data_IF_423835828978
#
_entry.id   IF_423835828978
#
_cell.length_a   1.000
_cell.length_b   1.000
_cell.length_c   1.000
_cell.angle_alpha   90.00
_cell.angle_beta   90.00
_cell.angle_gamma   90.00
#
_symmetry.space_group_name_H-M   'P 1'
#
loop_
_entity.id
_entity.type
_entity.pdbx_description
1 polymer ?
#
# COMPACT_ATOMS: atom_id res chain seq x y z
N UNK A 1 -21.20 57.14 -12.29
CA UNK A 1 -19.96 58.34 -12.90
C UNK A 1 -18.72 57.35 -12.62
N UNK A 2 -17.47 57.50 -13.37
CA UNK A 2 -16.39 56.81 -13.59
C UNK A 2 -15.07 57.50 -13.94
N UNK A 3 -13.90 57.78 -13.41
CA UNK A 3 -13.21 58.43 -14.09
C UNK A 3 -11.93 57.76 -14.36
N UNK A 4 -10.74 57.82 -15.16
CA UNK A 4 -10.00 57.19 -15.11
C UNK A 4 -8.73 57.96 -13.97
N UNK A 5 -8.08 56.71 -13.75
CA UNK A 5 -7.25 57.06 -12.47
C UNK A 5 -5.62 56.44 -12.96
N UNK A 6 -4.35 56.93 -12.79
CA UNK A 6 -3.02 56.63 -12.73
C UNK A 6 -2.89 55.68 -11.53
N UNK A 7 -1.99 54.23 -11.90
CA UNK A 7 -1.09 54.11 -10.65
C UNK A 7 -0.58 54.66 -9.52
N UNK A 8 -0.03 55.64 -10.08
CA UNK A 8 0.76 57.35 -8.72
C UNK A 8 -0.03 57.69 -8.17
N UNK A 9 -1.06 58.22 -9.21
CA UNK A 9 -2.40 58.92 -8.50
C UNK A 9 -3.18 57.69 -7.26
N UNK A 10 -3.44 56.37 -7.66
CA UNK A 10 -3.67 55.71 -6.34
C UNK A 10 -3.35 55.21 -5.56
N UNK A 11 -1.63 55.18 -5.86
CA UNK A 11 -0.82 55.19 -4.67
C UNK A 11 -0.33 56.31 -3.96
N UNK A 12 -0.67 57.65 -3.95
CA UNK A 12 -0.82 58.75 -3.28
C UNK A 12 -2.08 58.86 -2.43
N UNK A 13 -2.84 58.98 -2.89
CA UNK A 13 -4.73 58.68 -2.17
C UNK A 13 -4.71 57.88 -1.36
N UNK A 14 -4.57 56.21 -1.95
CA UNK A 14 -4.78 54.79 -0.50
C UNK A 14 -3.37 54.18 -0.53
N UNK A 15 -1.84 55.04 -0.70
CA UNK A 15 -0.89 54.14 -0.31
C UNK A 15 -0.70 53.58 1.08
N UNK A 16 -1.67 54.20 2.17
CA UNK A 16 -1.39 53.33 3.25
C UNK A 16 -2.17 51.96 3.44
N UNK A 17 -3.18 51.84 2.27
CA UNK A 17 -4.01 50.22 2.08
C UNK A 17 -3.29 49.35 1.00
N UNK A 18 -2.61 50.02 0.57
CA UNK A 18 -1.68 49.00 -0.25
C UNK A 18 -0.77 48.18 0.59
N UNK A 19 -1.27 46.78 0.55
CA UNK A 19 -0.08 45.61 1.22
C UNK A 19 0.39 45.43 -0.10
N UNK A 20 1.53 44.46 0.46
CA UNK A 20 2.32 43.76 0.17
C UNK A 20 2.75 42.19 0.77
N UNK A 21 1.87 41.11 0.48
CA UNK A 21 2.23 40.02 1.33
C UNK A 21 3.13 38.89 -0.23
N UNK A 22 3.66 38.15 0.81
CA UNK A 22 4.62 36.36 0.18
C UNK A 22 3.39 35.71 0.09
N UNK A 23 2.92 34.91 -0.88
CA UNK A 23 1.93 33.78 -0.60
C UNK A 23 2.38 32.62 -1.36
N UNK A 24 2.80 31.66 -0.38
CA UNK A 24 3.02 29.86 -0.88
C UNK A 24 1.50 29.54 -1.02
N UNK A 25 1.22 28.88 -2.28
CA UNK A 25 0.10 28.38 -3.20
C UNK A 25 0.12 27.17 -3.47
N UNK A 26 0.08 25.63 -3.39
CA UNK A 26 -0.45 24.96 -4.09
C UNK A 26 -1.01 24.54 -5.43
N UNK A 27 -0.74 24.42 -6.88
CA UNK A 27 -0.76 24.19 -7.85
C UNK A 27 -1.40 22.92 -8.48
N UNK A 28 -2.42 22.16 -8.38
CA UNK A 28 -2.91 20.95 -8.49
C UNK A 28 -2.75 20.34 -9.84
N UNK A 29 -2.99 21.58 -10.81
CA UNK A 29 -2.10 21.16 -12.37
C UNK A 29 -1.07 20.20 -12.28
N UNK A 30 0.00 21.07 -11.66
CA UNK A 30 1.57 20.60 -11.80
C UNK A 30 1.69 19.62 -10.26
N UNK A 31 1.34 19.56 -9.46
CA UNK A 31 1.26 18.99 -8.28
C UNK A 31 2.44 19.80 -7.51
N UNK A 32 2.57 20.86 -7.49
CA UNK A 32 3.68 21.67 -7.16
C UNK A 32 3.41 23.09 -6.61
N UNK A 33 4.11 23.77 -5.51
CA UNK A 33 4.26 24.98 -4.91
C UNK A 33 4.26 26.25 -5.99
N UNK A 34 3.56 26.91 -5.67
CA UNK A 34 4.30 28.70 -6.17
C UNK A 34 4.63 29.83 -5.55
N UNK A 35 5.36 30.11 -5.25
CA UNK A 35 5.22 31.83 -3.91
C UNK A 35 5.26 32.70 -4.79
N UNK A 36 4.74 33.91 -4.74
CA UNK A 36 4.11 34.94 -5.42
C UNK A 36 4.33 35.93 -4.57
N UNK A 37 4.62 37.12 -5.04
CA UNK A 37 4.37 38.70 -3.94
C UNK A 37 3.55 38.86 -4.67
N UNK A 38 2.57 39.35 -4.11
CA UNK A 38 1.07 40.31 -4.84
C UNK A 38 1.24 41.64 -3.74
N UNK A 39 1.35 43.01 -4.54
CA UNK A 39 0.84 44.25 -4.09
C UNK A 39 -0.74 44.45 -4.24
N UNK A 40 -1.26 44.30 -3.27
CA UNK A 40 -3.13 44.50 -3.57
C UNK A 40 -3.67 46.13 -2.66
N UNK A 41 -4.58 46.40 -3.21
CA UNK A 41 -5.50 47.40 -2.23
C UNK A 41 -7.29 46.66 -2.55
N UNK A 42 -7.26 46.25 -1.57
CA UNK A 42 -8.76 45.48 -0.90
C UNK A 42 -8.28 43.96 -2.11
N UNK A 43 -9.44 43.87 -2.52
CA UNK A 43 -9.31 42.59 -3.84
C UNK A 43 -8.20 43.33 -4.95
N UNK A 44 -7.96 44.23 -5.55
CA UNK A 44 -7.53 45.14 -6.65
C UNK A 44 -6.00 44.26 -6.21
N UNK A 45 -6.02 43.75 -6.96
CA UNK A 45 -4.42 42.99 -7.52
C UNK A 45 -3.57 44.36 -8.49
N UNK A 46 -2.60 44.92 -7.75
CA UNK A 46 -2.05 45.92 -8.52
C UNK A 46 -0.91 45.77 -9.00
N UNK A 47 0.10 44.18 -8.66
CA UNK A 47 1.32 43.79 -9.03
C UNK A 47 1.58 42.33 -8.83
N UNK A 48 1.99 41.67 -9.70
CA UNK A 48 2.49 40.22 -8.97
C UNK A 48 3.52 40.14 -9.40
N UNK A 49 4.93 39.51 -8.59
CA UNK A 49 6.16 38.97 -9.12
C UNK A 49 6.06 37.48 -8.37
N UNK A 50 6.27 36.52 -8.83
CA UNK A 50 6.83 35.23 -8.83
C UNK A 50 7.89 35.45 -8.25
N UNK A 51 8.03 34.76 -7.23
CA UNK A 51 9.25 34.28 -5.98
C UNK A 51 9.80 32.93 -6.06
N UNK A 52 10.84 32.56 -5.31
CA UNK A 52 11.82 31.51 -5.41
C UNK A 52 10.68 30.61 -3.75
N UNK A 53 10.13 29.22 -4.05
CA UNK A 53 9.26 28.79 -2.49
C UNK A 53 10.62 28.58 -1.87
N UNK A 54 9.97 29.39 -0.46
CA UNK A 54 11.36 29.32 0.88
C UNK A 54 11.50 27.70 0.67
N UNK A 55 12.84 27.35 1.24
CA UNK A 55 12.64 26.06 2.07
C UNK A 55 12.74 25.80 3.04
N UNK A 56 11.68 25.75 3.93
CA UNK A 56 10.90 25.50 5.00
C UNK A 56 9.78 25.06 5.91
N UNK A 57 9.73 24.49 6.84
CA UNK A 57 8.70 23.39 7.00
C UNK A 57 6.75 23.61 6.47
N UNK A 58 7.23 24.89 6.31
CA UNK A 58 5.71 25.62 6.44
C UNK A 58 5.02 25.53 4.85
N UNK A 59 6.21 25.50 3.74
CA UNK A 59 6.57 25.17 2.81
C UNK A 59 6.33 23.30 2.19
N UNK A 60 6.78 22.81 3.17
CA UNK A 60 7.22 21.35 3.11
C UNK A 60 5.82 20.37 3.64
N UNK A 61 5.00 21.09 4.32
CA UNK A 61 3.69 20.90 5.06
C UNK A 61 2.85 21.08 4.12
N UNK A 62 2.62 22.77 3.20
CA UNK A 62 1.47 22.96 2.26
C UNK A 62 1.57 22.60 1.05
N UNK A 63 2.95 21.58 0.66
CA UNK A 63 3.18 20.39 -0.39
C UNK A 63 2.60 19.37 0.00
N UNK A 64 2.58 18.78 1.03
CA UNK A 64 2.30 17.38 1.91
C UNK A 64 0.40 17.62 1.77
N UNK A 65 -0.34 18.56 2.46
CA UNK A 65 -1.58 19.39 2.36
C UNK A 65 -1.94 19.00 0.97
N UNK A 66 -1.29 19.70 0.02
CA UNK A 66 -1.67 19.38 -1.38
C UNK A 66 -1.79 18.52 -2.08
N UNK A 67 -0.58 17.74 -1.39
CA UNK A 67 -0.21 16.41 -2.21
C UNK A 67 -1.23 14.98 -2.10
N UNK A 68 -1.95 15.11 -0.51
CA UNK A 68 -2.82 14.10 -0.02
C UNK A 68 -3.86 14.72 -0.51
N UNK A 69 -4.48 16.09 -0.75
CA UNK A 69 -5.33 16.35 -1.12
C UNK A 69 -5.82 16.21 -3.03
N UNK A 70 -4.97 15.57 -3.65
CA UNK A 70 -4.76 15.06 -4.88
C UNK A 70 -5.18 13.44 -5.49
N UNK A 71 -5.28 12.40 -3.78
CA UNK A 71 -5.28 11.48 -3.53
C UNK A 71 -3.67 10.92 -3.51
N UNK A 72 -3.51 9.78 -2.61
CA UNK A 72 -2.82 9.11 -2.12
C UNK A 72 -1.99 8.11 -3.34
N UNK A 73 -2.63 7.95 -4.46
CA UNK A 73 -2.47 6.91 -5.46
C UNK A 73 -1.29 7.52 -6.17
N UNK A 74 -1.20 8.94 -6.12
CA UNK A 74 -0.05 9.80 -6.73
C UNK A 74 1.30 9.40 -6.07
N UNK A 75 1.46 9.38 -5.02
CA UNK A 75 2.54 8.74 -4.33
C UNK A 75 3.35 8.16 -5.13
N UNK A 76 4.84 7.56 -4.78
CA UNK A 76 5.94 6.88 -5.84
C UNK A 76 5.35 5.71 -4.61
N UNK A 77 4.78 4.96 -4.87
CA UNK A 77 4.33 3.56 -4.17
C UNK A 77 5.05 2.24 -5.38
N UNK A 78 5.56 1.73 -4.58
CA UNK A 78 6.27 0.53 -4.92
C UNK A 78 5.47 -0.83 -4.66
N UNK A 79 5.69 -1.78 -5.34
CA UNK A 79 5.10 -3.22 -4.96
C UNK A 79 5.45 -3.46 -3.89
N UNK A 80 6.61 -3.14 -3.28
CA UNK A 80 7.28 -3.70 -2.06
C UNK A 80 6.27 -2.78 -0.26
N UNK A 81 5.97 -0.94 -0.86
CA UNK A 81 5.18 -0.36 -0.23
C UNK A 81 4.14 -0.78 -0.21
N UNK A 82 3.52 -1.12 -1.11
CA UNK A 82 2.01 -1.81 -1.28
C UNK A 82 1.84 -2.97 -0.40
N UNK A 83 2.74 -3.85 -0.48
CA UNK A 83 2.64 -5.53 0.25
C UNK A 83 2.95 -4.73 1.56
N UNK A 84 3.49 -4.19 2.23
CA UNK A 84 3.71 -3.56 3.45
C UNK A 84 3.15 -2.90 4.11
N UNK A 85 2.16 -1.81 3.04
CA UNK A 85 1.09 -1.02 4.04
C UNK A 85 -0.10 -2.42 4.18
N UNK A 86 -0.28 -3.19 3.03
CA UNK A 86 -1.38 -4.47 2.92
C UNK A 86 -1.28 -5.19 4.33
N UNK A 87 -0.14 -5.67 4.87
CA UNK A 87 0.51 -6.26 6.40
C UNK A 87 -0.16 -5.74 7.09
N UNK A 88 0.14 -4.60 7.14
CA UNK A 88 -0.27 -3.50 8.64
C UNK A 88 -1.48 -3.35 9.32
N UNK A 89 -1.84 -3.01 7.32
CA UNK A 89 -3.70 -2.63 7.76
C UNK A 89 -4.78 -4.22 7.83
N UNK A 90 -3.91 -5.26 7.40
CA UNK A 90 -4.44 -6.60 7.93
C UNK A 90 -3.98 -7.11 9.19
N UNK A 91 -3.03 -6.56 10.07
CA UNK A 91 -2.71 -6.94 11.70
C UNK A 91 -3.57 -6.10 12.54
N UNK A 92 -4.03 -4.38 11.82
CA UNK A 92 -4.81 -4.05 12.37
C UNK A 92 -6.11 -4.61 12.18
N UNK A 93 -6.89 -4.59 11.89
CA UNK A 93 -7.52 -5.48 10.84
C UNK A 93 -7.98 -6.52 12.11
N UNK A 94 -7.23 -6.96 12.40
CA UNK A 94 -7.37 -8.77 13.41
C UNK A 94 -7.43 -8.27 14.62
N UNK A 95 -6.62 -7.55 15.24
CA UNK A 95 -6.14 -7.10 16.25
C UNK A 95 -6.47 -5.77 16.86
N UNK A 96 -6.64 -4.53 16.01
CA UNK A 96 -6.61 -3.37 16.52
C UNK A 96 -5.35 -2.27 16.98
N UNK A 97 -5.59 -1.75 17.84
CA UNK A 97 -4.70 -1.17 18.74
C UNK A 97 -3.24 -1.96 18.95
N UNK A 98 -1.88 -2.37 18.78
CA UNK A 98 -1.24 -0.88 18.44
C UNK A 98 -1.15 -0.65 17.17
N UNK A 99 -1.93 -1.01 16.24
CA UNK A 99 -1.40 -1.14 14.57
C UNK A 99 -2.14 -0.26 14.62
N UNK A 100 -0.76 0.67 13.55
CA UNK A 100 -1.39 2.19 13.04
C UNK A 100 -2.11 2.41 12.06
N UNK A 101 -3.17 3.13 12.16
CA UNK A 101 -4.09 3.53 10.68
C UNK A 101 -3.39 3.85 9.31
N UNK A 102 -3.23 3.49 8.78
CA UNK A 102 -2.48 3.42 7.10
C UNK A 102 -3.59 3.85 6.05
N UNK A 103 -4.60 3.57 6.22
CA UNK A 103 -5.94 3.59 5.24
C UNK A 103 -5.46 5.20 4.55
N UNK A 104 -5.81 5.15 3.13
CA UNK A 104 -6.00 6.49 2.83
C UNK A 104 -6.46 7.45 3.25
N UNK A 105 -7.77 7.71 3.77
CA UNK A 105 -8.42 8.38 4.83
C UNK A 105 -7.64 8.59 6.07
N UNK A 106 -6.29 7.88 6.34
CA UNK A 106 -6.21 8.19 7.74
C UNK A 106 -4.85 8.90 7.31
N UNK A 107 -4.22 8.26 6.38
CA UNK A 107 -2.45 9.19 5.72
C UNK A 107 -3.06 11.01 5.70
N UNK A 108 -4.43 10.34 4.35
CA UNK A 108 -4.59 12.24 3.75
C UNK A 108 -5.18 13.05 5.09
N UNK A 109 -5.60 12.24 6.47
CA UNK A 109 -5.86 13.34 7.34
C UNK A 109 -5.25 14.04 8.34
N UNK A 110 -3.92 13.51 7.92
CA UNK A 110 -2.71 13.66 9.03
C UNK A 110 -1.44 14.02 7.84
N UNK A 111 -1.27 14.71 6.93
CA UNK A 111 -0.42 14.88 6.09
C UNK A 111 1.16 15.32 6.89
N UNK A 112 1.55 15.96 7.95
CA UNK A 112 2.60 16.14 8.57
C UNK A 112 3.62 14.71 8.43
N UNK A 113 2.68 13.80 8.21
CA UNK A 113 3.60 12.38 8.32
C UNK A 113 4.68 13.12 6.82
N UNK A 114 4.55 13.05 6.00
CA UNK A 114 4.77 12.95 4.19
C UNK A 114 5.66 14.61 4.53
N UNK A 115 5.45 15.37 5.47
CA UNK A 115 6.27 16.89 5.50
C UNK A 115 7.61 16.90 5.61
N UNK A 116 8.29 15.95 6.59
CA UNK A 116 9.82 15.89 6.39
C UNK A 116 10.77 15.20 5.13
N UNK A 117 9.47 14.40 4.65
CA UNK A 117 10.16 14.07 3.46
C UNK A 117 10.13 14.82 2.31
N UNK A 118 9.54 16.05 2.41
CA UNK A 118 8.55 16.92 1.45
C UNK A 118 9.96 18.19 2.10
N UNK A 119 10.28 18.19 2.85
CA UNK A 119 11.37 19.38 3.36
C UNK A 119 12.50 19.76 1.62
N UNK A 120 12.50 21.12 1.50
CA UNK A 120 13.30 21.55 0.64
C UNK A 120 12.37 21.40 -0.61
N UNK A 121 11.41 20.39 -1.01
CA UNK A 121 11.16 20.29 -2.22
C UNK A 121 9.80 21.06 -2.68
N UNK A 122 9.91 21.16 -3.50
CA UNK A 122 8.79 22.20 -4.51
C UNK A 122 7.72 21.44 -5.64
N UNK A 123 7.75 20.12 -5.67
CA UNK A 123 6.86 19.59 -6.69
C UNK A 123 6.62 18.02 -6.18
N UNK A 124 5.63 16.93 -6.02
CA UNK A 124 5.76 16.10 -5.65
C UNK A 124 6.44 14.99 -6.75
N UNK A 125 6.73 15.29 -8.14
CA UNK A 125 8.08 14.33 -8.81
C UNK A 125 9.34 14.59 -8.16
N UNK A 126 9.95 15.49 -7.16
CA UNK A 126 10.86 15.80 -6.85
C UNK A 126 11.31 14.66 -5.58
N UNK A 127 9.73 13.50 -4.97
CA UNK A 127 9.55 13.03 -3.81
C UNK A 127 10.35 11.47 -4.68
N UNK A 128 11.34 11.04 -4.20
CA UNK A 128 11.62 9.70 -4.55
C UNK A 128 11.04 8.65 -3.99
N UNK A 129 11.22 7.50 -4.29
CA UNK A 129 10.37 6.09 -3.66
C UNK A 129 10.95 5.71 -2.01
N UNK A 130 12.06 6.05 -2.44
CA UNK A 130 12.97 5.98 -0.55
C UNK A 130 12.60 6.89 0.41
N UNK A 131 12.56 7.80 -0.22
CA UNK A 131 12.17 8.84 0.90
C UNK A 131 10.73 9.29 1.30
N UNK A 132 9.81 8.49 0.12
CA UNK A 132 8.59 8.11 0.69
C UNK A 132 8.65 7.02 1.46
N UNK A 133 9.21 5.62 0.79
CA UNK A 133 9.19 4.88 2.02
C UNK A 133 9.61 4.79 3.55
N UNK A 134 10.83 5.62 3.69
CA UNK A 134 11.00 6.19 4.79
C UNK A 134 10.07 6.82 5.72
N UNK A 135 9.60 7.88 4.97
CA UNK A 135 8.35 8.19 5.57
C UNK A 135 6.95 7.74 5.86
N UNK A 136 6.41 6.74 5.26
CA UNK A 136 5.76 5.78 5.51
C UNK A 136 6.14 4.94 6.43
N UNK A 137 7.64 4.37 6.62
CA UNK A 137 7.93 3.29 7.55
C UNK A 137 7.83 4.51 9.08
N UNK A 138 8.53 5.30 9.29
CA UNK A 138 8.65 5.58 10.18
C UNK A 138 7.30 5.90 11.23
N UNK A 139 5.97 5.86 9.94
CA UNK A 139 4.98 5.81 10.77
C UNK A 139 4.28 4.45 11.90
N UNK A 140 5.39 3.77 11.75
CA UNK A 140 5.30 2.21 12.65
C UNK A 140 6.40 2.43 13.36
N UNK A 141 5.90 1.99 15.12
CA UNK A 141 7.18 1.53 16.09
C UNK A 141 7.57 0.18 15.28
N UNK A 142 8.89 0.88 15.95
CA UNK A 142 9.69 -0.80 15.81
C UNK A 142 9.47 -1.64 16.09
N UNK A 143 8.79 -1.91 17.54
CA UNK A 143 8.92 -3.26 17.98
C UNK A 143 7.17 -4.18 16.85
N UNK A 144 6.72 -3.07 16.50
CA UNK A 144 5.62 -3.84 15.61
C UNK A 144 6.32 -4.15 14.17
N UNK A 145 7.36 -3.61 13.64
CA UNK A 145 7.98 -4.06 12.81
C UNK A 145 8.79 -5.42 12.35
N UNK A 146 8.83 -5.78 13.57
CA UNK A 146 9.41 -7.22 13.96
C UNK A 146 8.13 -8.36 13.97
N UNK A 147 6.98 -8.13 14.63
CA UNK A 147 6.28 -8.65 15.33
C UNK A 147 5.49 -8.41 13.14
N UNK A 148 5.18 -7.75 12.43
CA UNK A 148 4.98 -7.91 11.23
C UNK A 148 5.67 -8.87 10.67
N UNK A 149 6.48 -9.37 10.90
CA UNK A 149 7.54 -10.11 9.78
C UNK A 149 7.17 -11.34 10.16
N UNK A 150 6.67 -11.42 11.62
CA UNK A 150 6.18 -13.12 12.38
C UNK A 150 5.11 -13.34 12.02
N UNK A 151 4.26 -12.30 12.12
CA UNK A 151 2.44 -12.99 12.09
C UNK A 151 1.95 -12.51 10.74
N UNK A 152 2.51 -11.16 10.29
CA UNK A 152 2.15 -11.45 8.63
C UNK A 152 3.44 -11.76 7.91
N UNK A 153 3.51 -12.60 7.66
CA UNK A 153 5.22 -12.78 6.86
C UNK A 153 4.60 -12.44 5.14
N UNK A 154 6.05 -12.32 4.33
CA UNK A 154 5.95 -11.67 2.91
C UNK A 154 5.32 -12.61 1.96
N UNK A 155 5.68 -14.18 2.49
CA UNK A 155 5.58 -15.31 1.69
C UNK A 155 5.29 -16.41 2.86
N UNK A 156 4.32 -17.35 2.78
CA UNK A 156 4.04 -18.60 2.77
C UNK A 156 4.76 -20.17 2.37
N UNK A 157 5.90 -20.62 2.97
CA UNK A 157 6.53 -21.70 2.55
C UNK A 157 5.68 -23.23 2.97
N UNK A 158 5.31 -23.73 1.86
CA UNK A 158 4.72 -24.55 1.85
C UNK A 158 5.76 -25.66 2.11
N UNK A 159 4.94 -26.99 2.90
CA UNK A 159 6.16 -28.49 3.23
C UNK A 159 7.06 -28.83 2.39
N UNK A 160 7.04 -28.23 0.67
CA UNK A 160 7.70 -28.70 -0.11
C UNK A 160 9.12 -27.89 -0.35
N UNK A 161 8.92 -26.69 0.36
CA UNK A 161 9.67 -25.18 0.59
C UNK A 161 9.48 -24.13 -0.42
N UNK A 162 8.36 -24.69 -1.03
CA UNK A 162 8.50 -23.24 -2.39
C UNK A 162 7.79 -22.03 -1.45
N UNK A 163 7.95 -20.91 -1.58
CA UNK A 163 7.73 -19.85 -1.24
C UNK A 163 6.58 -18.76 -1.75
N UNK A 164 5.46 -19.05 -1.76
CA UNK A 164 3.88 -18.53 -2.33
C UNK A 164 3.61 -17.39 -1.64
N UNK A 165 3.82 -16.04 -2.46
CA UNK A 165 3.49 -14.53 -1.97
C UNK A 165 2.24 -14.79 -1.26
N UNK A 166 2.55 -13.88 0.09
CA UNK A 166 0.57 -13.91 -0.01
C UNK A 166 0.20 -12.83 0.15
N UNK A 167 -1.29 -12.52 -0.48
CA UNK A 167 -1.76 -11.55 -0.92
C UNK A 167 -2.58 -11.09 0.40
N UNK A 168 -2.45 -9.74 0.95
CA UNK A 168 -3.06 -9.45 1.80
C UNK A 168 -4.38 -8.71 1.51
N UNK A 169 -4.36 -8.49 0.15
CA UNK A 169 -5.38 -6.83 -0.18
C UNK A 169 -6.32 -7.89 -1.40
N UNK A 170 -6.29 -9.17 -1.32
CA UNK A 170 -7.17 -10.33 -1.66
C UNK A 170 -8.51 -9.98 -0.78
N UNK A 171 -9.63 -10.26 -1.81
CA UNK A 171 -11.00 -10.44 -1.84
C UNK A 171 -11.41 -11.37 -0.73
N UNK A 172 -11.65 -10.74 0.75
CA UNK A 172 -12.31 -11.78 2.29
C UNK A 172 -11.00 -12.19 2.83
N UNK A 173 -10.02 -11.76 2.67
CA UNK A 173 -8.81 -12.18 3.88
C UNK A 173 -7.25 -12.67 3.01
N UNK A 174 -6.48 -12.46 3.73
CA UNK A 174 -5.36 -12.72 3.14
C UNK A 174 -5.15 -14.12 2.27
N UNK A 175 -4.60 -14.58 1.17
CA UNK A 175 -4.79 -15.67 0.45
C UNK A 175 -3.55 -16.10 -0.27
N UNK A 176 -3.47 -17.14 -0.30
CA UNK A 176 -2.22 -17.68 -1.52
C UNK A 176 -2.57 -18.71 -2.30
N UNK A 177 -1.65 -18.60 -3.67
CA UNK A 177 -2.13 -19.42 -4.69
C UNK A 177 -1.50 -20.30 -4.73
N UNK A 178 -1.15 -21.63 -4.79
CA UNK A 178 -0.21 -23.00 -5.09
C UNK A 178 -1.11 -24.08 -5.51
N UNK A 179 -0.18 -25.23 -6.20
CA UNK A 179 -0.47 -26.17 -6.27
C UNK A 179 -0.75 -27.22 -5.35
N UNK A 180 -2.21 -27.69 -5.56
CA UNK A 180 -2.61 -28.59 -4.30
C UNK A 180 -1.52 -29.90 -3.43
N UNK A 181 -0.58 -30.48 -4.59
CA UNK A 181 0.85 -31.25 -4.13
C UNK A 181 1.90 -31.09 -3.02
N UNK A 182 1.10 -29.09 -3.45
CA UNK A 182 2.87 -28.69 -2.35
C UNK A 182 2.29 -28.79 -1.07
N UNK A 183 1.02 -28.75 -0.59
CA UNK A 183 0.30 -29.11 0.05
C UNK A 183 0.52 -30.51 1.48
N UNK A 184 0.62 -31.25 -0.02
CA UNK A 184 0.46 -32.81 1.20
C UNK A 184 1.46 -32.64 2.17
N UNK A 185 1.49 -33.21 2.97
CA UNK A 185 2.13 -33.52 4.33
C UNK A 185 1.72 -32.77 5.39
N UNK A 186 0.99 -31.18 4.92
CA UNK A 186 0.19 -30.55 5.72
C UNK A 186 -1.22 -30.57 6.21
N UNK A 187 -1.34 -31.35 7.82
CA UNK A 187 -2.01 -31.83 8.47
C UNK A 187 -2.74 -30.68 9.02
N UNK A 188 -2.58 -29.28 9.16
CA UNK A 188 -2.88 -28.27 9.93
C UNK A 188 -3.14 -27.20 9.16
N UNK A 189 -4.08 -26.45 9.42
CA UNK A 189 -4.33 -25.33 8.37
C UNK A 189 -3.52 -23.95 9.00
N UNK A 190 -2.88 -23.54 7.75
CA UNK A 190 -1.67 -22.30 7.98
C UNK A 190 -2.46 -21.24 8.48
N UNK A 191 -2.48 -20.50 9.41
CA UNK A 191 -2.56 -19.13 9.82
C UNK A 191 -1.62 -17.69 10.18
N UNK A 192 -2.28 -17.25 9.73
CA UNK A 192 -1.63 -15.62 10.12
C UNK A 192 -2.51 -15.06 11.51
N UNK A 193 -1.39 -13.53 11.98
CA UNK A 193 -1.70 -13.19 13.19
C UNK A 193 -1.93 -13.96 14.44
N UNK A 194 -0.49 -14.69 14.43
CA UNK A 194 -0.23 -15.80 15.46
C UNK A 194 -1.49 -17.12 15.88
N UNK A 195 -1.84 -17.35 14.68
CA UNK A 195 -2.88 -17.94 14.39
C UNK A 195 -4.56 -17.95 14.51
N UNK A 196 -4.97 -16.57 14.46
CA UNK A 196 -6.28 -15.82 14.43
C UNK A 196 -6.33 -15.71 13.37
N UNK A 197 -6.28 -15.79 12.11
CA UNK A 197 -6.99 -15.30 10.63
C UNK A 197 -6.41 -16.87 10.02
N UNK A 198 -7.36 -17.64 9.96
CA UNK A 198 -6.89 -18.75 8.87
C UNK A 198 -6.59 -18.30 7.28
N UNK A 199 -5.58 -18.55 6.62
CA UNK A 199 -5.22 -18.16 5.35
C UNK A 199 -5.71 -18.66 4.31
N UNK A 200 -6.37 -17.90 3.66
CA UNK A 200 -7.28 -18.77 2.46
C UNK A 200 -6.61 -19.44 1.31
N UNK A 201 -6.44 -20.22 1.01
CA UNK A 201 -5.84 -21.68 0.04
C UNK A 201 -6.40 -21.39 -1.22
N UNK A 202 -6.06 -20.97 -2.17
CA UNK A 202 -6.82 -21.31 -3.88
C UNK A 202 -5.38 -22.38 -4.07
N UNK A 203 -6.24 -23.45 -4.14
CA UNK A 203 -6.03 -24.82 -4.50
C UNK A 203 -5.63 -24.96 -6.11
N UNK A 204 -4.65 -24.61 -6.87
CA UNK A 204 -4.21 -25.24 -7.96
C UNK A 204 -3.96 -26.38 -8.43
N UNK A 205 -4.50 -26.78 -9.73
CA UNK A 205 -3.76 -28.12 -10.37
C UNK A 205 -2.15 -28.09 -10.74
N UNK A 206 -1.62 -28.94 -11.73
CA UNK A 206 -0.48 -29.48 -12.00
C UNK A 206 -0.36 -28.10 -13.11
N UNK A 207 -1.41 -27.98 -13.69
CA UNK A 207 -1.65 -26.81 -14.84
C UNK A 207 -1.82 -25.46 -14.26
N UNK A 208 -2.08 -25.16 -13.05
CA UNK A 208 -2.13 -24.11 -12.29
C UNK A 208 -3.56 -23.65 -12.91
N UNK A 209 -4.75 -24.47 -13.10
CA UNK A 209 -6.08 -24.69 -13.33
C UNK A 209 -6.92 -24.12 -11.64
N UNK A 210 -7.45 -22.71 -11.44
CA UNK A 210 -8.05 -23.78 -9.90
C UNK A 210 -8.93 -24.55 -9.48
N UNK A 211 -8.89 -25.33 -8.67
CA UNK A 211 -9.66 -26.55 -8.43
C UNK A 211 -10.45 -26.43 -7.03
N UNK A 212 -10.39 -25.41 -5.94
CA UNK A 212 -10.74 -25.41 -4.66
C UNK A 212 -10.37 -24.45 -4.11
N UNK A 213 -11.01 -23.60 -3.41
CA UNK A 213 -10.83 -22.43 -2.38
C UNK A 213 -11.25 -22.80 -0.76
N UNK A 214 -10.14 -22.31 -0.06
CA UNK A 214 -10.75 -23.52 1.29
C UNK A 214 -9.55 -22.67 2.41
N UNK A 215 -10.37 -22.53 3.98
CA UNK A 215 -10.08 -21.87 4.90
C UNK A 215 -10.10 -22.97 5.99
N UNK A 216 -10.38 -24.52 5.57
CA UNK A 216 -9.87 -25.69 5.85
C UNK A 216 -9.76 -26.52 5.45
N UNK A 217 -8.38 -26.79 5.32
CA UNK A 217 -7.60 -27.66 5.14
C UNK A 217 -7.71 -28.98 5.42
N UNK A 218 -7.99 -29.30 6.72
CA UNK A 218 -8.15 -30.77 7.09
C UNK A 218 -9.26 -30.83 6.84
N UNK A 219 -10.21 -29.93 6.74
CA UNK A 219 -11.91 -30.16 6.49
C UNK A 219 -12.13 -30.90 4.89
N UNK A 220 -11.35 -30.02 4.15
CA UNK A 220 -10.64 -30.23 2.21
C UNK A 220 -10.67 -32.00 2.27
N UNK A 221 -9.07 -32.00 3.19
CA UNK A 221 -8.79 -33.27 3.13
C UNK A 221 -9.39 -34.63 3.36
N UNK A 222 -10.39 -34.59 4.06
CA UNK A 222 -11.48 -35.75 4.81
C UNK A 222 -12.24 -35.66 3.98
N UNK A 223 -13.26 -34.47 3.13
CA UNK A 223 -14.09 -34.51 2.74
C UNK A 223 -14.02 -34.32 0.81
N UNK A 224 -14.18 -33.27 0.60
CA UNK A 224 -14.00 -32.89 -0.88
C UNK A 224 -12.41 -33.50 -1.64
N UNK A 225 -11.88 -33.95 -0.96
CA UNK A 225 -10.68 -34.52 -1.36
C UNK A 225 -10.61 -35.81 -2.42
N UNK A 226 -11.34 -36.45 -1.63
CA UNK A 226 -11.96 -37.54 -2.79
C UNK A 226 -12.12 -37.37 -4.67
N UNK A 227 -13.23 -36.34 -4.39
CA UNK A 227 -13.79 -36.56 -5.81
C UNK A 227 -13.10 -35.70 -6.36
N UNK A 228 -12.29 -34.70 -5.96
CA UNK A 228 -11.25 -33.57 -6.69
C UNK A 228 -9.88 -34.97 -6.92
N UNK A 229 -9.51 -35.53 -6.31
CA UNK A 229 -8.56 -36.78 -6.42
C UNK A 229 -8.98 -37.38 -7.70
N UNK A 230 -10.06 -38.38 -7.87
CA UNK A 230 -10.68 -38.39 -9.03
C UNK A 230 -10.90 -37.71 -10.77
N UNK A 231 -11.19 -36.59 -10.16
CA UNK A 231 -11.04 -35.82 -11.49
C UNK A 231 -9.56 -35.24 -12.19
N UNK A 232 -8.31 -35.38 -11.03
CA UNK A 232 -7.28 -35.14 -10.99
C UNK A 232 -6.65 -36.25 -11.56
N UNK A 233 -6.79 -37.52 -11.20
CA UNK A 233 -5.86 -38.66 -11.47
C UNK A 233 -6.44 -38.82 -13.07
N UNK A 234 -7.44 -38.88 -13.29
CA UNK A 234 -8.10 -38.81 -15.06
C UNK A 234 -7.07 -38.00 -15.93
N UNK A 235 -7.18 -36.57 -15.46
CA UNK A 235 -6.93 -35.13 -16.72
C UNK A 235 -5.43 -35.62 -16.45
N UNK A 236 -4.62 -36.15 -15.05
CA UNK A 236 -2.98 -36.15 -14.75
C UNK A 236 -2.68 -37.43 -13.90
N UNK A 237 -2.86 -38.55 -15.05
CA UNK A 237 -2.40 -39.92 -14.62
C UNK A 237 -0.66 -40.03 -14.37
N UNK A 238 0.31 -39.07 -14.94
CA UNK A 238 1.46 -39.17 -14.20
C UNK A 238 1.80 -38.53 -12.82
N UNK A 239 0.94 -37.51 -11.82
CA UNK A 239 1.27 -37.50 -10.70
C UNK A 239 0.82 -38.12 -9.82
N UNK A 240 1.52 -37.75 -8.07
CA UNK A 240 0.85 -38.84 -7.12
C UNK A 240 -0.12 -37.59 -6.92
N UNK A 241 -1.34 -38.67 -6.32
CA UNK A 241 -2.74 -38.67 -5.90
C UNK A 241 -2.73 -39.61 -4.55
N UNK A 242 -2.38 -38.93 -3.56
CA UNK A 242 -2.46 -39.88 -2.24
C UNK A 242 -4.00 -40.06 -1.83
N UNK A 243 -3.97 -41.04 -1.10
CA UNK A 243 -5.77 -41.41 -0.54
C UNK A 243 -5.31 -40.50 0.76
N UNK A 244 -4.50 -40.04 1.38
CA UNK A 244 -4.46 -39.69 2.75
C UNK A 244 -3.07 -38.72 2.32
N UNK A 245 -3.63 -37.26 1.64
CA UNK A 245 -2.66 -35.92 1.53
C UNK A 245 -1.78 -35.92 2.70
N UNK A 246 -2.77 -35.80 3.94
CA UNK A 246 -2.30 -34.90 5.02
C UNK A 246 -0.96 -35.78 5.79
N UNK A 247 -0.39 -36.91 5.77
CA UNK A 247 0.24 -37.70 5.86
C UNK A 247 1.43 -38.15 4.69
N UNK A 248 0.73 -37.33 3.81
CA UNK A 248 1.46 -38.09 2.30
C UNK A 248 2.68 -36.90 1.97
N UNK A 249 3.83 -37.59 1.62
CA UNK A 249 5.49 -36.77 1.54
C UNK A 249 5.15 -35.56 0.52
N UNK A 250 5.46 -34.54 0.93
CA UNK A 250 5.56 -33.26 0.30
C UNK A 250 6.16 -34.23 -1.16
N UNK A 251 5.71 -33.21 -2.56
CA UNK A 251 6.11 -33.67 -3.50
C UNK A 251 6.08 -32.60 -4.72
N UNK A 252 7.13 -31.81 -5.34
CA UNK A 252 6.84 -30.82 -6.73
C UNK A 252 7.00 -31.58 -8.03
N UNK A 253 6.95 -32.61 -7.87
CA UNK A 253 7.53 -33.82 -8.69
C UNK A 253 6.63 -34.59 -9.71
N UNK A 254 6.44 -34.42 -10.55
CA UNK A 254 5.60 -36.12 -11.27
C UNK A 254 6.22 -37.34 -10.41
N UNK A 255 5.76 -38.75 -10.52
CA UNK A 255 5.83 -39.89 -10.42
C UNK A 255 7.24 -40.20 -11.03
N UNK A 256 8.31 -40.80 -10.61
CA UNK A 256 9.36 -40.91 -11.48
C UNK A 256 9.19 -41.89 -11.78
N UNK A 257 9.63 -42.09 -13.40
CA UNK A 257 9.89 -43.50 -14.11
C UNK A 257 9.92 -44.06 -13.59
N UNK A 258 9.57 -45.60 -13.53
CA UNK A 258 9.45 -46.90 -12.13
C UNK A 258 10.92 -47.26 -12.18
N UNK A 259 11.27 -47.75 -10.71
CA UNK A 259 11.69 -49.05 -10.61
C UNK A 259 10.48 -49.89 -10.21
#
# INVERSE_FOLDING_TARGET
TAAPLTLEALESVAGAAIETRAEVTFDRATASLRARRRRRLGALVLAEQNLPVPADEASALALARGVCGLGLARLPWTKSLEQWRGRMMFLRRAEGEPWPDLSDEALAAAPEWLASALFGKTRLEELSSEDFGHALRALAPYELSRRLEAEAPTHFVAPTGTAAAVDYEAEGGPSIALRVQELFGLGEHPALAGGRVPLTLHLLSPAHRPIQITRDLPGFWKGSWSAVRADLRGRYPRHFWPEDPASAAPTNRAKPRGT
#
